data_IF_033528381783
#
_entry.id   IF_033528381783
#
_cell.length_a   1.000
_cell.length_b   1.000
_cell.length_c   1.000
_cell.angle_alpha   90.00
_cell.angle_beta   90.00
_cell.angle_gamma   90.00
#
_symmetry.space_group_name_H-M   'P 1'
#
loop_
_entity.id
_entity.type
_entity.pdbx_description
1 polymer ?
#
# COMPACT_ATOMS: atom_id res chain seq x y z
N UNK A 1 -8.87 5.17 -27.75
CA UNK A 1 -8.77 6.66 -27.06
C UNK A 1 -9.12 5.64 -25.29
N UNK A 2 -7.83 5.97 -24.43
CA UNK A 2 -8.03 5.03 -23.41
C UNK A 2 -8.42 6.11 -22.26
N UNK A 3 -9.41 5.63 -21.82
CA UNK A 3 -10.25 6.56 -20.71
C UNK A 3 -9.55 6.99 -19.91
N UNK A 4 -9.68 8.64 -19.10
CA UNK A 4 -8.91 8.70 -18.37
C UNK A 4 -9.55 8.38 -16.81
N UNK A 5 -8.53 7.47 -15.98
CA UNK A 5 -9.07 7.62 -14.37
C UNK A 5 -9.50 8.53 -13.58
N UNK A 6 -10.39 7.83 -13.16
CA UNK A 6 -11.63 8.73 -12.33
C UNK A 6 -11.03 10.06 -11.13
N UNK A 7 -9.99 9.59 -10.62
CA UNK A 7 -9.09 10.85 -10.04
C UNK A 7 -8.60 11.77 -11.09
N UNK A 8 -8.11 11.79 -12.22
CA UNK A 8 -7.35 12.79 -12.79
C UNK A 8 -9.07 13.53 -13.32
N UNK A 9 -10.20 13.49 -13.42
CA UNK A 9 -11.60 14.53 -13.92
C UNK A 9 -11.80 15.27 -12.48
N UNK A 10 -11.08 14.65 -10.92
CA UNK A 10 -11.70 15.80 -9.82
C UNK A 10 -10.76 16.70 -9.88
N UNK A 11 -9.30 16.58 -10.30
CA UNK A 11 -8.07 17.97 -10.20
C UNK A 11 -8.17 18.61 -11.46
N UNK A 12 -9.39 18.87 -12.21
CA UNK A 12 -9.38 19.71 -13.27
C UNK A 12 -10.54 20.93 -13.15
N UNK A 13 -10.89 20.56 -11.69
CA UNK A 13 -12.20 21.52 -11.08
C UNK A 13 -12.15 22.14 -9.54
N UNK A 14 -10.73 22.34 -8.98
CA UNK A 14 -10.66 22.50 -8.01
C UNK A 14 -9.52 24.15 -8.15
N UNK A 15 -10.41 25.11 -8.41
CA UNK A 15 -9.67 26.11 -7.56
C UNK A 15 -10.85 27.00 -6.25
N UNK A 16 -10.19 26.91 -5.11
CA UNK A 16 -10.41 27.42 -4.28
C UNK A 16 -9.61 26.86 -2.83
N UNK A 17 -9.17 26.28 -2.86
CA UNK A 17 -8.04 25.76 -1.52
C UNK A 17 -6.77 26.85 -1.44
N UNK A 18 -6.13 26.50 -0.91
CA UNK A 18 -4.40 26.98 -0.29
C UNK A 18 -4.15 25.69 -0.74
N UNK A 19 -3.11 25.17 -1.73
CA UNK A 19 -2.47 23.99 -2.33
C UNK A 19 -1.52 23.81 -0.80
N UNK A 20 -1.53 22.32 -0.68
CA UNK A 20 -0.23 22.45 0.74
C UNK A 20 1.22 22.59 0.10
N UNK A 21 1.67 22.86 1.09
CA UNK A 21 3.22 24.07 0.18
C UNK A 21 3.71 22.32 0.19
N UNK A 22 4.46 22.76 -1.35
CA UNK A 22 5.61 21.47 -2.17
C UNK A 22 6.64 21.35 -1.81
N UNK A 23 7.54 20.62 -1.35
CA UNK A 23 8.65 20.56 -0.90
C UNK A 23 9.79 19.58 -1.97
N UNK A 24 10.56 19.71 -1.68
CA UNK A 24 11.39 18.29 -2.37
C UNK A 24 11.29 16.65 -1.91
N UNK A 25 10.70 16.54 -1.02
CA UNK A 25 10.62 14.85 -0.23
C UNK A 25 9.16 14.61 -1.31
N UNK A 26 8.65 15.38 -1.40
CA UNK A 26 7.02 15.52 -2.15
C UNK A 26 6.87 15.35 -3.84
N UNK A 27 8.22 15.75 -4.01
CA UNK A 27 8.04 15.58 -5.66
C UNK A 27 9.25 15.08 -6.44
N UNK A 28 9.84 14.34 -5.32
CA UNK A 28 11.04 13.42 -5.35
C UNK A 28 10.36 11.86 -5.95
N UNK A 29 10.68 10.95 -7.00
CA UNK A 29 10.51 9.66 -7.16
C UNK A 29 10.27 9.54 -8.65
N UNK A 30 9.47 8.34 -9.00
CA UNK A 30 9.77 8.48 -10.58
C UNK A 30 7.61 8.57 -10.89
N UNK A 31 7.74 9.26 -11.81
CA UNK A 31 6.85 9.63 -12.57
C UNK A 31 6.50 9.76 -14.15
N UNK A 32 5.04 9.25 -14.01
CA UNK A 32 4.88 8.85 -15.32
C UNK A 32 3.70 9.85 -15.69
N UNK A 33 3.76 10.49 -17.10
CA UNK A 33 3.05 11.01 -17.72
C UNK A 33 1.89 10.76 -18.60
N UNK A 34 0.43 11.40 -17.69
CA UNK A 34 -0.86 11.07 -18.14
C UNK A 34 -1.19 11.03 -19.75
N UNK A 35 -0.85 12.11 -20.17
CA UNK A 35 -0.65 12.15 -21.67
C UNK A 35 0.86 13.40 -21.85
N UNK A 36 1.51 12.97 -22.63
CA UNK A 36 2.61 13.17 -23.30
C UNK A 36 3.60 13.14 -24.58
N UNK A 37 4.12 14.30 -24.75
CA UNK A 37 5.40 13.86 -25.55
C UNK A 37 6.92 13.21 -24.61
N UNK A 38 6.18 13.70 -23.51
CA UNK A 38 7.57 13.00 -22.64
C UNK A 38 6.95 11.84 -21.65
N UNK A 39 7.37 10.72 -21.71
CA UNK A 39 6.89 9.12 -20.99
C UNK A 39 7.09 9.67 -19.38
N UNK A 40 8.03 9.64 -19.61
CA UNK A 40 8.40 8.96 -17.83
C UNK A 40 9.33 10.06 -17.58
N UNK A 41 9.38 11.05 -16.04
CA UNK A 41 10.36 11.92 -15.62
C UNK A 41 10.76 11.09 -14.13
N UNK A 42 11.91 11.24 -13.84
CA UNK A 42 12.42 10.70 -12.71
C UNK A 42 13.12 12.16 -11.80
N UNK A 43 12.59 12.60 -10.61
CA UNK A 43 13.42 13.24 -9.59
C UNK A 43 13.54 12.57 -8.83
N UNK A 44 15.25 12.65 -8.43
CA UNK A 44 15.74 11.90 -7.55
C UNK A 44 17.16 12.70 -6.87
N UNK A 45 17.46 12.12 -5.34
CA UNK A 45 18.44 12.85 -4.37
C UNK A 45 19.52 11.89 -4.79
N UNK A 46 20.46 12.13 -5.34
CA UNK A 46 21.57 11.55 -5.71
C UNK A 46 22.88 11.64 -5.22
N UNK A 47 23.72 11.45 -4.68
CA UNK A 47 24.90 11.71 -4.12
C UNK A 47 24.81 13.34 -3.86
N UNK A 48 23.66 13.65 -2.68
CA UNK A 48 24.22 15.08 -2.14
C UNK A 48 23.65 16.21 -3.48
N UNK A 49 23.42 15.50 -4.57
CA UNK A 49 22.79 16.21 -5.86
C UNK A 49 21.07 15.80 -5.92
N UNK A 50 20.61 16.81 -6.24
CA UNK A 50 19.15 16.99 -7.40
C UNK A 50 19.08 16.52 -8.39
N UNK A 51 18.72 15.12 -8.58
CA UNK A 51 19.59 14.85 -10.56
C UNK A 51 17.72 14.22 -10.93
N UNK A 52 17.22 15.27 -12.20
CA UNK A 52 16.09 14.29 -13.25
C UNK A 52 16.85 13.83 -14.13
N UNK A 53 16.02 13.16 -14.50
CA UNK A 53 16.33 12.35 -15.77
C UNK A 53 14.50 12.12 -16.44
N UNK A 54 14.26 12.05 -17.85
CA UNK A 54 13.57 12.21 -18.49
C UNK A 54 13.28 11.06 -19.80
N UNK A 55 12.30 10.41 -20.12
CA UNK A 55 12.44 9.62 -20.99
C UNK A 55 11.07 10.11 -22.10
N UNK A 56 11.30 9.78 -23.21
CA UNK A 56 10.45 9.48 -24.68
C UNK A 56 10.31 8.69 -25.32
N UNK A 57 9.56 8.50 -25.46
CA UNK A 57 9.62 6.89 -26.24
C UNK A 57 10.70 5.10 -25.87
N UNK A 58 10.09 5.42 -24.39
CA UNK A 58 11.32 4.22 -23.81
C UNK A 58 12.50 5.04 -23.94
N UNK A 59 13.00 6.06 -24.13
CA UNK A 59 14.60 6.75 -24.61
C UNK A 59 14.56 7.54 -23.85
N UNK A 60 16.25 7.79 -23.40
CA UNK A 60 16.49 9.12 -22.43
C UNK A 60 16.50 10.26 -23.67
N UNK A 61 15.34 11.29 -22.95
CA UNK A 61 15.38 12.35 -23.77
C UNK A 61 15.81 13.51 -23.19
N UNK A 62 16.25 14.17 -21.95
CA UNK A 62 17.23 14.62 -21.40
C UNK A 62 17.56 14.30 -19.83
N UNK A 63 18.56 15.09 -18.97
CA UNK A 63 19.23 14.85 -17.58
C UNK A 63 19.75 16.01 -17.02
N UNK A 64 19.97 15.99 -15.92
CA UNK A 64 20.46 17.32 -14.88
C UNK A 64 20.45 17.32 -13.86
N UNK A 65 20.98 18.78 -13.28
CA UNK A 65 19.79 18.93 -12.15
C UNK A 65 18.79 19.71 -11.77
N UNK A 66 18.21 19.34 -10.97
CA UNK A 66 16.88 20.24 -10.52
C UNK A 66 16.65 20.97 -9.17
N UNK A 67 15.89 21.78 -9.36
CA UNK A 67 15.63 22.58 -7.66
C UNK A 67 14.11 22.76 -7.79
N UNK A 68 13.87 23.38 -6.54
CA UNK A 68 12.94 23.45 -6.50
C UNK A 68 12.49 25.07 -5.32
N UNK A 69 12.02 26.06 -5.92
CA UNK A 69 11.88 27.50 -5.50
C UNK A 69 10.14 27.60 -5.28
N UNK A 70 9.55 27.82 -3.89
CA UNK A 70 7.77 27.72 -4.22
C UNK A 70 7.32 26.33 -5.06
N UNK A 71 6.49 27.23 -5.35
CA UNK A 71 5.48 26.28 -6.11
C UNK A 71 6.46 25.80 -7.74
N UNK A 72 7.83 26.73 -8.26
CA UNK A 72 8.16 26.54 -9.61
C UNK A 72 9.61 25.60 -9.43
N UNK A 73 9.68 24.47 -9.83
CA UNK A 73 10.36 23.54 -10.20
C UNK A 73 11.37 23.96 -11.72
N UNK A 74 12.40 24.16 -11.06
CA UNK A 74 13.32 24.49 -12.14
C UNK A 74 14.37 23.13 -12.54
N UNK A 75 14.24 22.51 -14.02
CA UNK A 75 15.10 21.83 -14.64
C UNK A 75 16.34 22.07 -15.34
N UNK A 76 17.86 21.53 -15.13
CA UNK A 76 19.17 22.24 -15.62
C UNK A 76 19.48 20.98 -16.24
N UNK A 77 19.13 21.17 -17.84
CA UNK A 77 19.20 19.67 -18.65
C UNK A 77 19.91 20.34 -19.67
N UNK A 78 20.58 19.56 -20.96
CA UNK A 78 21.10 19.53 -21.61
C UNK A 78 20.92 20.98 -22.72
N UNK A 79 19.59 21.12 -22.97
CA UNK A 79 19.29 22.53 -23.72
C UNK A 79 19.41 23.74 -22.67
N UNK A 80 19.84 23.96 -21.60
CA UNK A 80 19.79 25.00 -20.22
C UNK A 80 18.55 24.77 -19.20
N UNK A 81 18.55 25.84 -18.59
CA UNK A 81 17.02 25.50 -17.38
C UNK A 81 15.95 26.20 -17.98
N UNK A 82 14.90 25.14 -18.16
CA UNK A 82 13.55 25.49 -18.27
C UNK A 82 13.27 25.70 -16.39
N UNK A 83 11.63 26.31 -16.59
CA UNK A 83 11.16 26.45 -15.08
C UNK A 83 9.37 26.04 -15.86
N UNK A 84 9.09 25.39 -14.63
CA UNK A 84 7.81 25.29 -14.90
C UNK A 84 7.27 25.48 -13.12
N UNK A 85 5.64 26.11 -13.47
CA UNK A 85 5.43 25.78 -12.29
C UNK A 85 4.52 24.44 -11.97
N UNK A 86 4.11 23.97 -10.49
CA UNK A 86 4.41 22.89 -10.29
C UNK A 86 2.88 22.81 -9.34
N UNK A 87 1.89 21.93 -8.99
CA UNK A 87 0.83 21.31 -8.41
C UNK A 87 0.78 19.98 -8.25
N UNK A 88 0.59 20.10 -6.53
CA UNK A 88 0.60 18.15 -6.33
C UNK A 88 -0.89 18.19 -5.62
N UNK A 89 -1.31 17.05 -5.61
CA UNK A 89 -1.81 16.70 -4.95
C UNK A 89 -2.03 14.78 -4.98
N UNK A 90 -1.49 14.56 -3.75
CA UNK A 90 -1.37 13.48 -3.60
C UNK A 90 -0.34 12.24 -4.62
N UNK A 91 -0.91 11.45 -5.17
CA UNK A 91 0.52 11.03 -6.47
C UNK A 91 0.16 11.76 -7.83
N UNK A 92 -0.18 12.80 -7.42
CA UNK A 92 -0.53 13.51 -9.09
C UNK A 92 0.19 15.02 -8.65
N UNK A 93 0.69 15.20 -10.00
CA UNK A 93 1.55 16.49 -10.41
C UNK A 93 0.58 16.79 -12.09
N UNK A 94 0.78 18.20 -11.27
CA UNK A 94 0.75 19.05 -12.66
C UNK A 94 1.84 20.13 -12.99
N UNK A 95 2.46 20.11 -14.22
CA UNK A 95 3.66 21.01 -14.27
C UNK A 95 3.43 21.71 -15.36
N UNK A 96 3.62 23.24 -15.49
CA UNK A 96 3.00 24.01 -16.44
C UNK A 96 4.56 25.11 -17.03
N UNK A 97 4.42 25.07 -17.93
CA UNK A 97 5.32 25.90 -18.56
C UNK A 97 5.48 26.97 -20.09
N UNK A 98 5.25 28.26 -19.75
CA UNK A 98 4.71 29.38 -20.81
C UNK A 98 3.24 28.41 -21.90
N UNK A 99 2.68 28.18 -22.77
CA UNK A 99 1.67 26.99 -23.16
C UNK A 99 1.70 25.56 -22.87
N UNK A 100 2.66 25.08 -22.42
CA UNK A 100 2.83 23.67 -22.32
C UNK A 100 2.35 23.30 -20.26
N UNK A 101 1.60 22.29 -20.68
CA UNK A 101 1.03 22.03 -19.78
C UNK A 101 1.21 20.25 -19.77
N UNK A 102 1.39 19.24 -18.72
CA UNK A 102 0.96 18.05 -18.45
C UNK A 102 0.85 17.97 -16.65
N UNK A 103 0.23 16.54 -16.84
CA UNK A 103 0.02 15.46 -15.65
C UNK A 103 0.76 14.82 -15.88
N UNK A 104 1.42 14.38 -14.52
CA UNK A 104 2.07 13.31 -14.61
C UNK A 104 1.52 12.46 -13.30
N UNK A 105 1.83 10.85 -12.90
CA UNK A 105 1.52 10.29 -12.04
C UNK A 105 2.22 9.86 -11.42
N UNK A 106 2.86 9.86 -9.83
CA UNK A 106 4.37 8.95 -9.17
C UNK A 106 3.63 7.40 -9.44
N UNK A 107 4.70 6.91 -10.00
CA UNK A 107 5.19 5.27 -10.07
C UNK A 107 5.06 4.99 -8.69
N UNK A 108 4.45 4.36 -7.93
CA UNK A 108 4.47 3.09 -6.98
C UNK A 108 5.27 2.50 -7.02
N UNK A 109 6.16 2.48 -6.00
CA UNK A 109 7.15 1.91 -5.78
C UNK A 109 6.91 0.49 -5.36
N UNK A 110 7.44 -0.40 -5.42
CA UNK A 110 7.51 -1.91 -5.07
C UNK A 110 7.73 -2.08 -3.34
N UNK A 111 6.95 -2.24 -2.66
CA UNK A 111 7.04 -2.18 -1.16
C UNK A 111 7.03 -3.63 -0.76
N UNK A 112 7.93 -3.94 0.04
CA UNK A 112 8.45 -5.53 0.61
C UNK A 112 7.54 -6.09 1.88
N UNK A 113 6.81 -7.21 1.69
CA UNK A 113 6.02 -7.51 3.13
C UNK A 113 6.10 -9.36 2.82
N UNK A 114 6.46 -9.47 4.35
CA UNK A 114 6.55 -10.84 4.84
C UNK A 114 5.58 -11.30 5.26
N UNK A 115 4.73 -12.94 5.14
CA UNK A 115 3.67 -13.40 5.05
C UNK A 115 3.93 -14.43 6.12
N UNK A 116 3.57 -14.83 6.98
CA UNK A 116 3.64 -15.89 7.67
C UNK A 116 2.34 -16.87 7.81
N UNK A 117 2.61 -17.66 6.89
CA UNK A 117 0.98 -18.99 6.41
C UNK A 117 0.33 -17.70 5.35
N UNK A 118 -0.83 -17.70 5.91
CA UNK A 118 -2.05 -16.70 5.20
C UNK A 118 -1.80 -14.89 6.00
N UNK A 119 -1.36 -15.11 6.61
CA UNK A 119 -1.82 -13.35 7.30
C UNK A 119 -0.26 -12.64 7.96
N UNK A 120 -0.33 -11.84 8.37
CA UNK A 120 0.95 -10.98 9.18
C UNK A 120 -0.11 -9.45 9.74
N UNK A 121 0.92 -8.89 10.26
CA UNK A 121 0.39 -7.50 10.86
C UNK A 121 1.63 -6.61 10.82
N UNK A 122 1.76 -5.13 10.94
CA UNK A 122 2.28 -4.36 11.00
C UNK A 122 3.13 -4.38 12.59
N UNK A 123 2.13 -4.35 13.61
CA UNK A 123 2.48 -4.72 14.87
C UNK A 123 1.77 -5.85 15.78
N UNK A 124 2.45 -6.59 16.53
CA UNK A 124 1.65 -7.35 17.82
C UNK A 124 2.00 -6.47 19.02
N UNK A 125 0.98 -6.61 20.11
CA UNK A 125 1.35 -6.69 21.52
C UNK A 125 2.34 -8.21 21.94
N UNK A 126 3.51 -7.60 22.20
CA UNK A 126 4.49 -8.82 23.12
C UNK A 126 3.62 -9.34 24.25
N UNK A 127 3.01 -11.08 24.45
CA UNK A 127 2.92 -11.18 25.59
C UNK A 127 4.51 -11.82 26.54
N UNK A 128 3.29 -11.95 27.86
CA UNK A 128 4.77 -12.53 28.58
C UNK A 128 4.84 -14.16 28.08
N UNK A 129 6.44 -14.38 27.92
CA UNK A 129 6.40 -16.25 27.54
C UNK A 129 6.47 -16.75 28.71
N UNK A 130 5.43 -17.29 29.17
CA UNK A 130 5.04 -18.29 29.37
C UNK A 130 5.01 -19.76 29.71
N UNK A 131 5.61 -20.26 28.42
CA UNK A 131 5.80 -21.34 27.98
C UNK A 131 7.29 -21.82 27.24
N UNK A 132 7.65 -21.04 27.00
CA UNK A 132 9.43 -21.42 26.56
C UNK A 132 9.43 -21.36 25.04
N UNK A 133 8.48 -21.63 24.47
CA UNK A 133 7.51 -21.20 23.08
C UNK A 133 7.80 -20.01 22.29
N UNK A 134 8.56 -19.49 21.57
CA UNK A 134 8.54 -17.94 21.02
C UNK A 134 7.30 -17.46 20.30
N UNK A 135 6.35 -18.19 20.53
CA UNK A 135 4.77 -17.27 19.97
C UNK A 135 3.99 -16.31 21.02
N UNK A 136 3.88 -15.02 20.88
CA UNK A 136 3.72 -13.98 21.61
C UNK A 136 2.09 -14.54 21.69
N UNK A 137 1.80 -14.43 22.89
CA UNK A 137 -0.06 -14.34 23.17
C UNK A 137 -1.33 -13.67 22.80
N UNK A 138 -0.38 -12.83 22.25
CA UNK A 138 -1.45 -12.05 21.30
C UNK A 138 -1.09 -11.87 19.63
N UNK A 139 -0.66 -12.96 18.90
CA UNK A 139 0.04 -12.82 17.98
C UNK A 139 -1.32 -13.46 16.82
N UNK A 140 -0.82 -12.59 15.36
CA UNK A 140 -1.35 -12.69 14.39
C UNK A 140 -2.29 -14.14 14.06
N UNK A 141 -1.50 -14.73 14.14
CA UNK A 141 -2.07 -16.36 13.99
C UNK A 141 -3.51 -16.83 15.18
N UNK A 142 -3.90 -15.84 16.32
CA UNK A 142 -5.22 -16.10 16.95
C UNK A 142 -6.63 -15.24 16.29
N UNK A 143 -6.17 -14.39 15.53
CA UNK A 143 -7.08 -14.06 14.46
C UNK A 143 -7.61 -14.95 13.51
N UNK A 144 -7.09 -16.81 13.27
CA UNK A 144 -7.73 -17.73 12.50
C UNK A 144 -7.74 -18.84 13.28
N UNK A 145 -7.69 -19.07 14.69
CA UNK A 145 -7.85 -19.85 15.15
C UNK A 145 -8.51 -21.19 15.77
N UNK A 146 -9.55 -20.28 15.59
CA UNK A 146 -11.08 -20.46 15.52
C UNK A 146 -11.40 -20.26 17.13
N UNK A 147 -10.62 -19.83 17.66
CA UNK A 147 -11.07 -19.67 19.35
C UNK A 147 -11.46 -18.23 19.74
N UNK A 148 -12.59 -17.25 20.23
CA UNK A 148 -12.76 -16.18 20.11
C UNK A 148 -12.27 -15.91 21.62
N UNK A 149 -11.89 -16.91 22.36
CA UNK A 149 -10.89 -16.65 23.89
C UNK A 149 -9.44 -16.26 23.32
N UNK A 150 -9.28 -16.23 22.07
CA UNK A 150 -7.74 -15.99 22.14
C UNK A 150 -8.13 -14.27 20.74
N UNK A 151 -6.52 -13.67 21.23
CA UNK A 151 -6.69 -12.34 19.90
C UNK A 151 -5.62 -11.81 19.60
N UNK A 152 -5.69 -11.67 18.06
CA UNK A 152 -4.45 -10.54 18.28
C UNK A 152 -4.46 -9.08 18.83
N UNK A 153 -3.76 -8.53 19.38
CA UNK A 153 -3.48 -7.67 19.94
C UNK A 153 -2.81 -6.70 19.11
N UNK A 154 -2.94 -5.11 18.70
CA UNK A 154 -1.92 -4.40 17.90
C UNK A 154 -0.93 -4.22 18.86
N UNK A 155 0.38 -3.91 18.65
CA UNK A 155 1.43 -3.61 19.67
C UNK A 155 2.26 -2.18 19.61
N UNK A 156 1.54 -0.87 18.96
CA UNK A 156 1.89 0.36 18.98
C UNK A 156 1.75 0.80 20.30
N UNK A 157 2.40 2.47 20.70
CA UNK A 157 1.67 2.70 21.90
C UNK A 157 0.10 3.85 21.09
N UNK A 158 -1.00 3.45 22.09
CA UNK A 158 -2.11 4.12 21.51
C UNK A 158 -3.23 3.24 21.27
N UNK A 159 -4.30 3.27 19.91
CA UNK A 159 -5.35 2.66 19.92
C UNK A 159 -4.87 1.62 18.58
N UNK A 160 -3.77 1.64 18.10
CA UNK A 160 -3.17 1.14 16.57
C UNK A 160 -3.94 1.83 15.53
N UNK A 161 -4.54 2.79 15.19
CA UNK A 161 -4.55 3.38 14.08
C UNK A 161 -3.77 3.85 13.39
N UNK A 162 -3.98 3.23 12.02
CA UNK A 162 -2.67 3.41 11.06
C UNK A 162 -2.03 2.10 10.98
N UNK A 163 -2.09 1.37 12.05
CA UNK A 163 -1.64 -0.12 12.00
C UNK A 163 -2.82 -1.29 11.22
N UNK A 164 -2.18 -2.18 10.34
CA UNK A 164 -2.28 -3.16 9.36
C UNK A 164 -1.93 -4.57 9.20
N UNK A 165 -3.14 -5.22 8.90
CA UNK A 165 -3.86 -6.82 8.65
C UNK A 165 -3.42 -6.90 7.31
N UNK A 166 -2.45 -7.55 6.86
CA UNK A 166 -2.14 -8.42 5.57
C UNK A 166 -2.77 -9.96 5.34
N UNK A 167 -4.16 -10.40 4.57
CA UNK A 167 -4.35 -11.16 4.55
C UNK A 167 -4.16 -11.98 2.49
N UNK A 168 -3.79 -13.22 2.68
CA UNK A 168 -3.40 -13.70 1.39
C UNK A 168 -4.88 -14.04 1.13
N UNK A 169 -5.10 -13.33 -0.54
CA UNK A 169 -6.66 -13.97 -0.79
C UNK A 169 -6.86 -14.85 -1.98
N UNK A 170 -7.91 -16.00 -1.60
CA UNK A 170 -7.95 -16.94 -1.69
C UNK A 170 -9.03 -16.52 -2.59
N UNK A 171 -9.24 -16.97 -4.36
CA UNK A 171 -10.76 -16.55 -4.98
C UNK A 171 -11.52 -15.42 -5.01
N UNK A 172 -12.03 -15.59 -5.07
CA UNK A 172 -12.67 -13.74 -5.20
C UNK A 172 -13.99 -13.61 -4.03
N UNK A 173 -13.38 -13.40 -2.49
CA UNK A 173 -14.43 -13.41 -1.77
C UNK A 173 -15.60 -12.22 -1.64
N UNK A 174 -17.07 -12.49 -1.52
CA UNK A 174 -17.60 -11.46 -1.14
C UNK A 174 -17.79 -10.63 0.07
N UNK A 175 -16.93 -11.52 1.13
CA UNK A 175 -17.31 -10.85 2.49
C UNK A 175 -15.84 -11.11 3.56
N UNK A 176 -15.74 -10.16 4.17
CA UNK A 176 -14.85 -10.22 5.32
C UNK A 176 -15.57 -10.67 6.65
N UNK A 177 -15.20 -11.81 7.10
CA UNK A 177 -15.63 -12.74 8.47
C UNK A 177 -15.16 -11.80 9.44
N UNK A 178 -15.21 -11.43 10.25
CA UNK A 178 -14.35 -11.15 12.03
C UNK A 178 -15.17 -11.15 12.80
N UNK A 179 -14.52 -12.02 14.37
CA UNK A 179 -14.80 -11.62 15.81
C UNK A 179 -13.89 -10.03 16.07
N UNK A 180 -15.16 -9.49 16.47
CA UNK A 180 -14.19 -7.79 16.63
C UNK A 180 -14.23 -8.18 18.30
N UNK A 181 -13.09 -7.20 18.88
CA UNK A 181 -12.01 -7.00 19.90
C UNK A 181 -11.93 -8.02 21.01
N UNK A 182 -11.88 -8.31 21.80
CA UNK A 182 -10.72 -9.46 22.72
C UNK A 182 -12.42 -10.36 23.10
N UNK A 183 -12.93 -11.57 22.31
CA UNK A 183 -13.87 -12.34 22.62
C UNK A 183 -13.89 -13.21 23.92
N UNK A 184 -12.88 -13.38 24.35
CA UNK A 184 -12.95 -14.50 25.85
C UNK A 184 -14.10 -14.14 26.93
N UNK A 185 -14.14 -12.47 27.12
CA UNK A 185 -15.25 -12.39 28.17
C UNK A 185 -16.14 -11.13 27.52
N UNK A 186 -17.00 -10.83 27.98
CA UNK A 186 -17.99 -9.60 28.21
C UNK A 186 -17.09 -8.03 28.62
N UNK A 187 -16.53 -8.73 29.89
CA UNK A 187 -15.30 -7.62 30.52
C UNK A 187 -14.35 -7.23 29.37
N UNK A 188 -13.71 -8.35 29.16
CA UNK A 188 -12.53 -8.65 28.31
C UNK A 188 -12.58 -7.36 26.88
N UNK A 189 -14.11 -7.71 26.33
CA UNK A 189 -14.47 -6.85 25.28
C UNK A 189 -14.73 -5.60 25.75
N UNK A 190 -15.14 -5.11 26.72
CA UNK A 190 -15.34 -3.92 27.34
C UNK A 190 -14.15 -3.32 26.89
N UNK A 191 -13.17 -3.71 27.90
CA UNK A 191 -11.76 -3.34 28.41
C UNK A 191 -10.83 -2.46 27.30
N UNK A 192 -10.74 -3.56 26.12
CA UNK A 192 -9.73 -3.29 25.07
C UNK A 192 -10.43 -2.83 23.91
N UNK A 193 -9.81 -2.00 22.77
CA UNK A 193 -10.49 -1.40 21.87
C UNK A 193 -11.15 -2.35 20.68
N UNK A 194 -11.73 -1.98 20.29
CA UNK A 194 -11.83 -2.48 19.08
C UNK A 194 -12.56 -1.74 17.87
N UNK A 195 -12.22 -2.67 16.59
CA UNK A 195 -12.02 -1.75 15.12
C UNK A 195 -13.26 -1.57 15.36
N UNK A 196 -13.60 -0.09 14.19
CA UNK A 196 -14.86 0.61 14.38
C UNK A 196 -14.67 1.10 12.63
N UNK A 197 -13.62 0.91 12.05
CA UNK A 197 -13.83 1.15 10.91
C UNK A 197 -12.11 0.52 9.98
N UNK A 198 -12.03 -0.24 9.11
CA UNK A 198 -10.80 -0.56 8.03
C UNK A 198 -11.35 0.16 7.10
N UNK A 199 -9.58 1.17 6.12
CA UNK A 199 -9.60 1.05 5.38
C UNK A 199 -8.52 0.28 4.27
N UNK A 200 -9.54 -0.65 3.55
CA UNK A 200 -9.12 -1.67 2.62
C UNK A 200 -8.66 -1.74 1.22
N UNK A 201 -7.81 -2.14 0.80
CA UNK A 201 -7.21 -2.02 -0.47
C UNK A 201 -6.65 -3.24 -0.17
N UNK A 202 -6.87 -3.73 -2.10
CA UNK A 202 -6.63 -5.24 -2.70
C UNK A 202 -4.69 -4.94 -3.08
N UNK A 203 -4.14 -5.52 -3.18
CA UNK A 203 -2.76 -5.38 -3.69
C UNK A 203 -2.27 -6.35 -4.82
N UNK A 204 -1.39 -6.31 -5.49
CA UNK A 204 -0.75 -7.28 -6.35
C UNK A 204 0.79 -7.56 -5.69
N UNK A 205 0.95 -8.85 -5.51
CA UNK A 205 2.01 -9.54 -4.55
C UNK A 205 2.67 -10.54 -5.25
N UNK A 206 4.37 -10.62 -5.79
CA UNK A 206 4.93 -11.21 -6.68
C UNK A 206 5.43 -11.53 -5.58
N UNK A 207 6.71 -12.36 -5.24
CA UNK A 207 7.36 -12.75 -4.58
C UNK A 207 8.96 -13.21 -5.65
N UNK A 208 10.08 -12.84 -5.66
CA UNK A 208 11.32 -13.57 -6.14
C UNK A 208 11.48 -15.55 -5.84
N UNK A 209 12.09 -15.58 -7.02
CA UNK A 209 13.22 -16.90 -7.02
C UNK A 209 13.53 -16.97 -5.03
N UNK A 210 13.18 -17.97 -3.99
CA UNK A 210 13.91 -18.40 -3.07
C UNK A 210 13.66 -17.33 -2.15
N UNK A 211 12.59 -16.19 -2.09
CA UNK A 211 11.65 -15.83 -1.23
C UNK A 211 10.66 -16.44 -0.11
N UNK A 212 10.86 -17.61 -0.67
CA UNK A 212 10.01 -18.91 -0.08
C UNK A 212 10.62 -19.42 1.03
N UNK A 213 10.00 -19.38 2.22
CA UNK A 213 10.68 -20.13 3.31
C UNK A 213 9.51 -21.41 4.25
N UNK A 214 10.15 -22.00 5.00
CA UNK A 214 9.29 -23.42 5.47
C UNK A 214 8.43 -22.70 6.27
N UNK A 215 8.80 -20.86 6.80
CA UNK A 215 7.68 -20.72 7.45
C UNK A 215 6.61 -19.21 7.00
N UNK A 216 7.42 -18.36 6.24
CA UNK A 216 7.10 -17.03 5.41
C UNK A 216 7.42 -16.73 4.17
N UNK A 217 6.63 -16.22 3.84
CA UNK A 217 6.44 -15.77 1.87
C UNK A 217 7.06 -14.45 2.06
N UNK A 218 8.02 -13.61 1.00
CA UNK A 218 8.34 -13.05 1.34
C UNK A 218 7.63 -11.94 -0.36
N UNK A 219 7.06 -10.74 -0.01
CA UNK A 219 6.25 -10.63 -1.47
C UNK A 219 6.51 -9.13 -1.87
N UNK A 220 7.06 -8.35 -3.13
CA UNK A 220 6.84 -7.38 -3.85
C UNK A 220 5.17 -6.98 -3.73
N UNK A 221 5.02 -5.64 -3.33
CA UNK A 221 3.51 -4.93 -3.77
C UNK A 221 3.50 -4.25 -3.94
N UNK A 222 1.97 -4.10 -4.64
CA UNK A 222 1.79 -2.71 -5.16
C UNK A 222 -0.15 -2.82 -5.29
N UNK A 223 -0.47 -1.36 -5.14
CA UNK A 223 -2.06 -1.32 -5.04
C UNK A 223 -2.46 -1.89 -6.57
N UNK A 224 -3.48 -2.92 -6.42
CA UNK A 224 -4.96 -2.78 -7.78
C UNK A 224 -5.78 -2.12 -8.11
N UNK A 225 -5.86 -0.75 -6.77
CA UNK A 225 -7.19 -0.19 -6.59
C UNK A 225 -6.91 1.15 -5.69
N UNK A 226 -8.30 2.10 -6.06
CA UNK A 226 -8.74 2.53 -4.73
C UNK A 226 -8.91 1.74 -3.36
N UNK A 227 -8.05 2.30 -2.22
CA UNK A 227 -8.89 1.83 -0.36
C UNK A 227 -10.33 2.18 -0.70
N UNK A 228 -11.16 1.24 -0.11
CA UNK A 228 -12.55 1.17 0.86
C UNK A 228 -12.34 1.32 1.87
N UNK A 229 -13.56 2.28 2.51
CA UNK A 229 -14.05 1.63 3.86
C UNK A 229 -14.72 0.55 4.33
N UNK A 230 -14.61 -0.28 5.19
CA UNK A 230 -15.21 -1.36 5.63
C UNK A 230 -15.54 -1.20 7.49
N UNK A 231 -16.81 -0.81 7.57
CA UNK A 231 -17.36 -0.37 9.34
C UNK A 231 -17.92 -1.78 9.42
N UNK A 232 -17.46 -1.57 10.70
CA UNK A 232 -17.74 -2.81 11.75
C UNK A 232 -18.59 -2.41 12.53
N UNK A 233 -19.29 -3.34 13.08
CA UNK A 233 -20.55 -2.98 14.41
C UNK A 233 -19.67 -3.53 15.37
N UNK A 234 -20.05 -2.51 16.49
CA UNK A 234 -19.92 -2.96 18.42
C UNK A 234 -20.49 -4.15 18.90
N UNK A 235 -20.36 -5.06 18.14
CA UNK A 235 -21.17 -6.23 18.97
C UNK A 235 -19.97 -7.52 18.84
N UNK A 236 -19.98 -8.36 20.12
CA UNK A 236 -18.99 -9.39 20.41
C UNK A 236 -20.12 -10.84 19.92
N UNK A 237 -19.68 -10.74 18.51
CA UNK A 237 -20.07 -11.84 18.07
C UNK A 237 -19.54 -12.11 16.37
N UNK A 238 -19.64 -13.05 15.56
CA UNK A 238 -19.41 -13.46 14.21
C UNK A 238 -19.98 -12.07 13.67
N UNK A 239 -19.27 -11.69 12.75
CA UNK A 239 -20.39 -10.80 12.11
C UNK A 239 -19.40 -10.64 10.43
N UNK A 240 -20.00 -10.64 8.81
CA UNK A 240 -19.45 -10.64 8.16
C UNK A 240 -19.66 -8.68 7.29
N UNK A 241 -18.93 -8.26 6.88
CA UNK A 241 -18.78 -7.07 5.98
C UNK A 241 -18.46 -7.06 4.58
N UNK A 242 -19.57 -7.04 3.92
CA UNK A 242 -19.67 -7.01 2.39
C UNK A 242 -18.15 -6.34 1.94
N UNK A 243 -17.66 -7.10 0.83
CA UNK A 243 -15.94 -6.24 -0.04
C UNK A 243 -16.61 -6.52 -1.35
N UNK A 244 -16.62 -4.60 -1.63
CA UNK A 244 -17.48 -4.11 -2.35
C UNK A 244 -16.07 -4.26 -3.88
N UNK A 245 -15.33 -5.26 -3.97
CA UNK A 245 -14.27 -5.53 -4.68
C UNK A 245 -14.64 -5.89 -6.02
N UNK A 246 -14.52 -5.03 -7.45
CA UNK A 246 -14.23 -5.69 -8.70
C UNK A 246 -13.38 -6.57 -8.67
N UNK A 247 -13.20 -7.79 -8.12
CA UNK A 247 -11.95 -8.77 -8.18
C UNK A 247 -11.53 -9.30 -9.79
N UNK A 248 -12.38 -9.06 -10.81
CA UNK A 248 -12.14 -9.16 -12.45
C UNK A 248 -11.09 -8.11 -12.88
N UNK A 249 -11.49 -6.88 -11.90
CA UNK A 249 -10.50 -5.67 -12.65
C UNK A 249 -9.39 -5.37 -11.49
N UNK A 250 -9.33 -6.25 -10.15
CA UNK A 250 -7.84 -6.42 -9.49
C UNK A 250 -7.38 -7.48 -10.20
N UNK A 251 -7.73 -8.80 -10.27
CA UNK A 251 -6.73 -9.40 -11.34
C UNK A 251 -6.34 -9.38 -12.74
N UNK A 252 -7.17 -8.24 -13.49
CA UNK A 252 -6.64 -7.32 -14.65
C UNK A 252 -5.56 -6.83 -13.96
N UNK A 253 -5.65 -5.65 -13.19
CA UNK A 253 -4.44 -4.90 -12.62
C UNK A 253 -3.53 -5.58 -12.42
N UNK A 254 -3.91 -6.66 -11.60
CA UNK A 254 -2.41 -7.68 -10.97
C UNK A 254 -1.66 -8.23 -11.96
N UNK A 255 -2.59 -8.85 -13.65
CA UNK A 255 -1.99 -8.59 -14.55
C UNK A 255 -1.08 -8.01 -15.90
N UNK A 256 -1.49 -6.40 -15.28
CA UNK A 256 -0.65 -5.27 -15.80
C UNK A 256 0.67 -5.73 -15.04
N UNK A 257 0.67 -5.08 -13.32
CA UNK A 257 1.64 -5.07 -12.88
C UNK A 257 2.85 -6.51 -13.06
N UNK A 258 2.39 -7.53 -13.03
CA UNK A 258 3.45 -8.61 -12.94
C UNK A 258 4.61 -8.45 -14.29
N UNK A 259 3.82 -7.93 -15.47
CA UNK A 259 5.04 -7.33 -16.36
C UNK A 259 5.78 -6.36 -16.00
N UNK A 260 5.29 -4.79 -15.35
CA UNK A 260 6.45 -4.28 -14.64
C UNK A 260 7.41 -4.99 -13.64
N UNK A 261 6.64 -5.46 -12.74
CA UNK A 261 7.76 -6.63 -11.84
C UNK A 261 8.84 -7.42 -12.55
N UNK A 262 8.05 -8.17 -13.91
CA UNK A 262 9.48 -8.93 -14.88
C UNK A 262 10.51 -7.97 -14.93
N UNK A 263 10.02 -6.68 -15.69
CA UNK A 263 10.93 -5.92 -16.31
C UNK A 263 12.07 -5.01 -14.71
N UNK A 264 11.08 -4.90 -13.99
CA UNK A 264 11.62 -3.69 -12.56
C UNK A 264 12.56 -4.71 -11.89
N UNK A 265 12.92 -6.26 -11.91
CA UNK A 265 12.82 -7.22 -11.21
C UNK A 265 14.37 -8.30 -12.25
N UNK A 266 14.29 -8.08 -13.15
CA UNK A 266 14.78 -9.28 -14.55
C UNK A 266 16.38 -9.76 -14.06
N UNK A 267 17.23 -8.95 -13.58
CA UNK A 267 18.13 -9.12 -13.02
C UNK A 267 18.21 -9.90 -11.73
N UNK A 268 17.48 -9.83 -11.00
CA UNK A 268 17.85 -10.48 -9.57
C UNK A 268 16.83 -12.08 -9.80
N UNK A 269 15.82 -11.92 -10.94
CA UNK A 269 15.40 -13.01 -11.60
C UNK A 269 16.50 -13.64 -11.78
N UNK A 270 16.96 -13.29 -13.25
CA UNK A 270 17.83 -14.21 -13.91
C UNK A 270 18.86 -14.69 -12.74
N UNK A 271 19.50 -13.82 -11.86
CA UNK A 271 20.14 -14.42 -11.26
C UNK A 271 19.50 -15.35 -10.07
N UNK A 272 18.59 -15.01 -9.11
CA UNK A 272 17.98 -16.29 -8.52
C UNK A 272 17.04 -17.19 -9.11
N UNK A 273 16.74 -17.50 -10.50
CA UNK A 273 15.84 -18.41 -10.66
C UNK A 273 16.95 -19.87 -10.72
N UNK A 274 18.20 -20.27 -11.17
CA UNK A 274 19.02 -20.99 -11.85
C UNK A 274 18.86 -21.52 -12.82
N UNK A 275 17.84 -21.27 -13.57
CA UNK A 275 17.05 -21.98 -14.96
C UNK A 275 16.14 -22.62 -14.67
N UNK A 276 15.52 -22.15 -13.37
CA UNK A 276 14.13 -22.75 -13.41
C UNK A 276 13.23 -21.86 -13.40
N UNK A 277 12.21 -22.49 -14.73
CA UNK A 277 11.29 -21.59 -14.93
C UNK A 277 10.08 -21.05 -13.91
N UNK A 278 9.90 -22.10 -13.08
CA UNK A 278 8.49 -22.25 -12.34
C UNK A 278 8.97 -22.14 -11.11
N UNK A 279 8.67 -20.75 -10.63
CA UNK A 279 8.53 -20.47 -8.98
C UNK A 279 7.91 -18.88 -8.70
N UNK A 280 7.16 -18.64 -9.77
CA UNK A 280 6.38 -17.02 -9.42
C UNK A 280 5.12 -17.45 -8.67
N UNK A 281 5.29 -17.40 -7.38
CA UNK A 281 3.74 -17.45 -6.75
C UNK A 281 3.05 -15.80 -6.84
N UNK A 282 2.33 -15.84 -7.49
CA UNK A 282 1.50 -14.15 -7.46
C UNK A 282 0.33 -14.13 -6.93
N UNK A 283 0.08 -13.69 -5.91
CA UNK A 283 -0.97 -13.40 -4.98
C UNK A 283 -1.57 -12.15 -5.04
N UNK A 284 -2.57 -12.27 -4.70
CA UNK A 284 -3.97 -11.41 -4.46
C UNK A 284 -3.78 -10.80 -2.71
N UNK A 285 -3.27 -9.89 -2.03
CA UNK A 285 -3.41 -9.75 -0.55
C UNK A 285 -4.13 -8.08 -0.40
N UNK A 286 -5.06 -8.67 0.74
CA UNK A 286 -6.13 -7.37 1.38
C UNK A 286 -5.05 -6.99 2.26
N UNK A 287 -4.84 -6.03 1.85
CA UNK A 287 -4.73 -4.70 3.20
C UNK A 287 -5.91 -4.10 4.19
N UNK A 288 -5.44 -4.56 5.38
CA UNK A 288 -6.62 -3.63 6.03
C UNK A 288 -6.37 -2.81 7.27
N UNK A 289 -5.86 -1.30 6.88
CA UNK A 289 -5.40 -0.15 7.91
C UNK A 289 -6.75 -0.03 8.48
N UNK A 290 -6.52 0.32 9.55
CA UNK A 290 -7.36 0.30 11.29
C UNK A 290 -7.53 2.01 10.71
N UNK A 291 -8.28 2.29 10.15
CA UNK A 291 -8.78 3.83 10.21
C UNK A 291 -9.65 4.27 11.29
N UNK A 292 -10.65 3.47 12.10
CA UNK A 292 -11.23 4.17 13.38
C UNK A 292 -11.43 2.99 14.22
N UNK A 293 -11.68 3.35 15.71
CA UNK A 293 -11.71 2.42 16.42
C UNK A 293 -13.28 2.67 17.64
N UNK A 294 -13.45 2.03 18.02
CA UNK A 294 -14.36 2.19 19.51
C UNK A 294 -13.05 1.67 20.81
N UNK A 295 -13.29 2.78 21.64
CA UNK A 295 -12.25 2.89 22.52
C UNK A 295 -12.61 1.87 23.78
N UNK A 296 -11.60 1.38 24.23
CA UNK A 296 -11.77 0.44 25.30
C UNK A 296 -12.02 1.16 26.75
N UNK A 297 -12.67 0.76 27.31
CA UNK A 297 -12.90 1.48 28.90
C UNK A 297 -11.51 1.40 29.75
N UNK A 298 -10.70 0.50 29.84
CA UNK A 298 -9.18 0.70 30.37
C UNK A 298 -7.71 0.87 29.09
N UNK A 299 -7.52 -0.56 28.59
CA UNK A 299 -6.56 -0.40 27.30
C UNK A 299 -7.03 0.10 26.23
N UNK A 300 -5.79 0.55 25.89
CA UNK A 300 -5.96 1.39 24.57
C UNK A 300 -6.08 0.49 23.08
N UNK A 301 -5.41 -0.92 23.37
CA UNK A 301 -4.73 -1.93 22.21
C UNK A 301 -5.94 -2.16 21.63
N UNK A 302 -6.36 -2.03 20.26
CA UNK A 302 -6.85 -2.37 19.55
C UNK A 302 -6.79 -4.40 19.41
N UNK A 303 -7.70 -4.93 19.96
CA UNK A 303 -7.90 -6.68 19.71
C UNK A 303 -8.69 -6.87 18.46
N UNK A 304 -8.27 -8.00 18.37
CA UNK A 304 -9.01 -9.06 17.04
C UNK A 304 -9.26 -10.17 17.42
N UNK A 305 -10.19 -10.91 17.78
CA UNK A 305 -10.09 -12.41 17.87
C UNK A 305 -10.49 -13.13 16.63
N UNK A 306 -11.00 -12.70 15.71
CA UNK A 306 -10.91 -13.69 14.39
C UNK A 306 -11.40 -13.01 13.15
N UNK A 307 -10.45 -13.27 11.97
CA UNK A 307 -10.48 -12.61 10.63
C UNK A 307 -10.56 -13.42 9.78
N UNK A 308 -11.39 -13.50 8.52
CA UNK A 308 -11.18 -14.43 7.45
C UNK A 308 -12.38 -13.97 6.25
N UNK A 309 -11.57 -14.90 5.16
CA UNK A 309 -12.35 -14.21 3.60
C UNK A 309 -13.24 -15.33 3.10
N UNK A 310 -14.90 -14.80 3.24
CA UNK A 310 -15.33 -15.52 2.43
C UNK A 310 -15.89 -15.23 1.21
#
# INVERSE_FOLDING_TARGET
MKKLPAYVIGFLLCAGAAAPAIDIGSLAGDWTAVRADVEEMSLKWHKAQLEFSSFRDGRPFDSGEWDLRGDSLFLYGSAGASRYRVWLAGDTMRMAGGKWTQVFVKKEEWQELLIFGTRTATSTLKGEDWFGENIPAYSVRNMGDGDPATCWAEGVPGTGVGEKIYLVVKGKPGRLSMVNGYGKSAALYARNARVKAFRATALAAFNLPGDVSEVATKYHIRKCGPAVKLEARDIQARQGIALPFDWANIEKTAGELAASFDKDFAAQIADRSHGCEDRFYRATILELEIAEVYGGTKYEDTCLSEIDLE
#
